data_IF_708430264374
#
_entry.id   IF_708430264374
#
_cell.length_a   1.000
_cell.length_b   1.000
_cell.length_c   1.000
_cell.angle_alpha   90.00
_cell.angle_beta   90.00
_cell.angle_gamma   90.00
#
_symmetry.space_group_name_H-M   'P 1'
#
loop_
_entity.id
_entity.type
_entity.pdbx_description
1 polymer ?
#
# COMPACT_ATOMS: atom_id res chain seq x y z
N UNK A 1 16.09 -4.99 6.03
CA UNK A 1 14.42 -5.09 5.00
C UNK A 1 13.61 -4.93 6.25
N UNK A 2 12.73 -4.27 5.96
CA UNK A 2 11.41 -4.04 6.64
C UNK A 2 10.23 -4.39 6.28
N UNK A 3 9.51 -5.03 6.82
CA UNK A 3 8.03 -5.26 6.09
C UNK A 3 6.83 -4.38 6.79
N UNK A 4 6.22 -4.04 6.26
CA UNK A 4 4.97 -3.53 6.93
C UNK A 4 3.49 -3.68 6.01
N UNK A 5 2.41 -4.09 7.68
CA UNK A 5 1.73 -4.11 6.77
C UNK A 5 0.37 -2.84 7.70
N UNK A 6 0.17 -2.10 6.80
CA UNK A 6 -0.65 -1.03 6.80
C UNK A 6 -2.08 -0.93 6.49
N UNK A 7 -2.75 -1.08 7.87
CA UNK A 7 -4.36 -1.18 8.07
C UNK A 7 -5.42 0.15 7.48
N UNK A 8 -5.91 -0.57 6.51
CA UNK A 8 -6.68 0.88 6.08
C UNK A 8 -8.18 1.00 6.69
N UNK A 9 -8.17 1.63 7.49
CA UNK A 9 -10.09 1.86 7.55
C UNK A 9 -10.81 2.83 6.03
N UNK A 10 -11.58 2.20 5.84
CA UNK A 10 -11.98 2.98 4.14
C UNK A 10 -13.56 3.21 4.80
N UNK A 11 -13.99 4.65 4.42
CA UNK A 11 -15.25 5.36 4.52
C UNK A 11 -16.62 4.11 3.73
N UNK A 12 -17.63 3.88 4.46
CA UNK A 12 -18.31 3.50 3.67
C UNK A 12 -18.88 4.02 2.35
N UNK A 13 -18.85 3.08 1.26
CA UNK A 13 -19.01 3.53 -0.07
C UNK A 13 -18.10 4.53 -0.95
N UNK A 14 -16.81 4.70 -0.16
CA UNK A 14 -15.99 5.16 -0.71
C UNK A 14 -14.63 4.25 -1.12
N UNK A 15 -15.03 2.46 -1.41
CA UNK A 15 -13.89 1.84 -1.72
C UNK A 15 -13.38 1.91 -3.37
N UNK A 16 -14.26 2.23 -3.94
CA UNK A 16 -13.81 2.45 -5.34
C UNK A 16 -13.07 3.72 -5.19
N UNK A 17 -13.29 4.89 -5.18
CA UNK A 17 -12.08 5.99 -5.10
C UNK A 17 -11.32 5.59 -4.22
N UNK A 18 -11.11 4.73 -3.22
CA UNK A 18 -9.94 4.39 -2.38
C UNK A 18 -9.39 3.76 -3.26
N UNK A 19 -9.73 2.61 -4.21
CA UNK A 19 -8.88 1.30 -4.78
C UNK A 19 -8.27 1.98 -5.70
N UNK A 20 -8.73 3.63 -6.59
CA UNK A 20 -8.11 3.76 -7.54
C UNK A 20 -7.30 5.06 -7.17
N UNK A 21 -7.44 5.40 -6.23
CA UNK A 21 -6.10 6.55 -5.64
C UNK A 21 -5.07 5.56 -4.66
N UNK A 22 -5.32 4.86 -3.99
CA UNK A 22 -4.12 3.75 -3.75
C UNK A 22 -3.84 2.30 -4.64
N UNK A 23 -3.82 2.40 -5.88
CA UNK A 23 -3.12 1.85 -6.82
C UNK A 23 -2.47 2.72 -7.99
N UNK A 24 -3.01 3.78 -8.02
CA UNK A 24 -2.43 5.00 -8.45
C UNK A 24 -0.99 5.34 -7.61
N UNK A 25 -0.79 5.50 -6.40
CA UNK A 25 -0.51 5.59 -4.95
C UNK A 25 0.94 4.22 -5.75
N UNK A 26 0.45 3.05 -5.41
CA UNK A 26 1.10 1.81 -5.43
C UNK A 26 2.42 2.24 -6.96
N UNK A 27 1.61 2.92 -8.17
CA UNK A 27 2.71 3.21 -9.50
C UNK A 27 3.57 3.83 -9.12
N UNK A 28 3.35 5.22 -7.97
CA UNK A 28 3.97 6.30 -7.69
C UNK A 28 5.50 5.96 -7.11
N UNK A 29 5.21 4.68 -5.73
CA UNK A 29 5.99 4.30 -4.82
C UNK A 29 6.97 3.60 -5.02
N UNK A 30 6.72 2.45 -6.44
CA UNK A 30 7.43 1.68 -6.96
C UNK A 30 7.91 2.32 -8.55
N UNK A 31 8.11 3.55 -8.53
CA UNK A 31 8.60 4.10 -10.00
C UNK A 31 9.76 5.05 -9.23
N UNK A 32 9.00 5.46 -7.75
CA UNK A 32 10.49 6.96 -7.28
C UNK A 32 10.84 6.55 -5.92
N UNK A 33 10.72 5.34 -5.25
CA UNK A 33 11.06 4.52 -4.17
C UNK A 33 12.30 3.90 -4.61
N UNK A 34 13.81 3.68 -4.86
CA UNK A 34 14.59 2.98 -5.71
C UNK A 34 14.91 1.58 -3.84
N UNK A 35 14.31 2.18 -2.73
CA UNK A 35 14.42 1.22 -2.00
C UNK A 35 12.89 0.36 -1.51
N UNK A 36 12.12 0.53 -2.15
CA UNK A 36 10.65 -0.23 -2.40
C UNK A 36 10.86 -1.55 -3.17
N UNK A 37 10.65 -2.49 -2.42
CA UNK A 37 10.76 -3.89 -3.14
C UNK A 37 9.40 -4.25 -3.81
N UNK A 38 8.31 -3.93 -2.32
CA UNK A 38 7.13 -4.51 -2.87
C UNK A 38 6.41 -3.33 -1.96
N UNK A 39 5.12 -2.58 -2.92
CA UNK A 39 4.08 -1.87 -2.42
C UNK A 39 2.67 -2.57 -2.91
N UNK A 40 1.86 -2.91 -2.42
CA UNK A 40 0.43 -3.79 -2.93
C UNK A 40 -0.10 -3.37 -1.92
N UNK A 41 -1.36 -2.84 -2.46
CA UNK A 41 -3.18 -3.09 -2.01
C UNK A 41 -3.45 -4.40 -1.61
N UNK A 42 -4.24 -5.07 -0.94
CA UNK A 42 -4.57 -5.97 -0.80
C UNK A 42 -5.70 -5.38 0.21
N UNK A 43 -6.59 -6.83 -0.60
CA UNK A 43 -7.90 -6.47 0.43
C UNK A 43 -7.91 -8.28 1.00
N UNK A 44 -8.19 -8.22 2.45
CA UNK A 44 -9.47 -9.35 2.92
C UNK A 44 -10.36 -9.66 4.01
N UNK A 45 -10.83 -10.28 4.61
CA UNK A 45 -11.69 -10.36 5.47
C UNK A 45 -12.15 -8.99 6.76
N UNK A 46 -10.84 -8.46 7.19
CA UNK A 46 -10.93 -7.66 7.76
C UNK A 46 -10.64 -5.74 6.94
N UNK A 47 -11.14 -6.50 5.67
CA UNK A 47 -10.88 -4.99 5.12
C UNK A 47 -9.55 -4.84 4.40
N UNK A 48 -9.28 -3.37 3.75
CA UNK A 48 -8.03 -3.04 3.16
C UNK A 48 -6.83 -2.53 3.54
N UNK A 49 -5.42 -3.44 3.74
CA UNK A 49 -4.44 -2.81 4.02
C UNK A 49 -3.48 -2.66 2.86
N UNK A 50 -2.16 -2.14 2.92
CA UNK A 50 -0.95 -2.04 2.15
C UNK A 50 0.30 -3.04 2.65
N UNK A 51 0.56 -3.65 1.71
CA UNK A 51 2.09 -4.72 2.25
C UNK A 51 2.92 -4.49 1.39
N UNK A 52 3.80 -3.60 2.55
CA UNK A 52 5.10 -3.09 1.94
C UNK A 52 6.41 -3.85 2.60
N UNK A 53 7.50 -3.52 1.56
CA UNK A 53 8.52 -3.93 1.85
C UNK A 53 9.90 -3.41 1.45
N UNK A 54 11.11 -2.56 2.19
CA UNK A 54 11.56 -1.78 2.55
C UNK A 54 12.98 -2.45 2.52
N UNK A 55 14.31 -2.22 1.60
CA UNK A 55 15.43 -2.79 2.18
C UNK A 55 16.18 -2.22 3.30
N UNK A 56 15.40 -1.18 3.55
CA UNK A 56 16.12 -0.70 5.22
C UNK A 56 14.81 0.12 5.81
N UNK A 57 15.28 0.98 6.97
CA UNK A 57 14.48 2.06 7.54
C UNK A 57 14.66 3.25 7.03
N UNK A 58 15.40 3.75 6.47
CA UNK A 58 15.71 4.55 5.30
C UNK A 58 15.22 5.10 4.13
N UNK A 59 14.96 3.39 3.43
CA UNK A 59 14.11 3.68 2.24
C UNK A 59 12.73 3.81 2.06
#
# INVERSE_FOLDING_TARGET
MIALLARLIVAEGKESEFETVMLGLAEQVRANEPGNQLYTLVKDDDGYAVMELYADEEA
#
